data_IF_450312943651
#
_entry.id   IF_450312943651
#
_cell.length_a   1.000
_cell.length_b   1.000
_cell.length_c   1.000
_cell.angle_alpha   90.00
_cell.angle_beta   90.00
_cell.angle_gamma   90.00
#
_symmetry.space_group_name_H-M   'P 1'
#
loop_
_entity.id
_entity.type
_entity.pdbx_description
1 polymer ?
#
# COMPACT_ATOMS: atom_id res chain seq x y z
N UNK A 1 -19.44 6.84 11.99
CA UNK A 1 -18.63 7.29 11.31
C UNK A 1 -18.08 6.82 10.02
N UNK A 2 -17.76 7.37 9.14
CA UNK A 2 -17.46 7.27 7.69
C UNK A 2 -16.34 7.54 7.10
N UNK A 3 -16.02 6.86 6.59
CA UNK A 3 -14.60 7.66 6.04
C UNK A 3 -15.00 8.14 4.13
N UNK A 4 -14.77 9.05 3.59
CA UNK A 4 -14.90 9.42 2.43
C UNK A 4 -13.87 9.70 1.36
N UNK A 5 -13.68 8.78 0.86
CA UNK A 5 -12.29 8.58 -0.64
C UNK A 5 -12.32 10.18 -1.39
N UNK A 6 -10.83 10.06 -2.09
CA UNK A 6 -11.24 11.16 -3.07
C UNK A 6 -11.83 11.05 -4.04
N UNK A 7 -12.30 9.77 -4.59
CA UNK A 7 -13.13 9.27 -5.47
C UNK A 7 -14.92 9.36 -4.99
N UNK A 8 -14.86 10.14 -3.74
CA UNK A 8 -16.11 10.09 -3.36
C UNK A 8 -16.86 9.17 -2.53
N UNK A 9 -16.42 7.66 -2.33
CA UNK A 9 -17.11 6.66 -1.81
C UNK A 9 -16.73 7.02 -0.93
N UNK A 10 -18.05 6.10 -0.34
CA UNK A 10 -17.97 6.16 1.34
C UNK A 10 -17.76 5.07 2.00
N UNK A 11 -16.58 4.94 3.07
CA UNK A 11 -16.45 3.68 3.47
C UNK A 11 -16.72 3.68 4.95
N UNK A 12 -17.74 2.53 5.48
CA UNK A 12 -17.89 2.86 6.78
C UNK A 12 -16.78 2.17 7.81
N UNK A 13 -16.17 2.99 8.99
CA UNK A 13 -15.28 2.61 9.60
C UNK A 13 -15.71 1.95 11.03
N UNK A 14 -15.04 0.93 11.36
CA UNK A 14 -15.35 -0.52 11.83
C UNK A 14 -14.59 -0.25 13.09
N UNK A 15 -13.51 0.55 13.33
CA UNK A 15 -12.55 0.83 14.14
C UNK A 15 -10.91 1.57 14.01
N UNK A 16 -10.36 2.02 14.87
CA UNK A 16 -8.56 2.05 14.56
C UNK A 16 -7.70 1.18 15.05
N UNK A 17 -6.56 1.13 14.43
CA UNK A 17 -5.71 0.07 15.18
C UNK A 17 -4.36 1.06 15.16
N UNK A 18 -3.59 0.92 16.26
CA UNK A 18 -2.07 1.84 16.13
C UNK A 18 -1.41 0.89 15.52
N UNK A 19 -0.66 1.30 14.78
CA UNK A 19 0.18 0.38 13.60
C UNK A 19 1.28 0.72 13.58
N UNK A 20 2.64 0.35 12.80
CA UNK A 20 3.76 0.96 12.85
C UNK A 20 4.12 0.45 10.64
N UNK A 21 3.76 1.36 10.16
CA UNK A 21 4.00 1.04 8.56
C UNK A 21 5.50 1.46 8.32
N UNK A 22 5.89 0.65 7.54
CA UNK A 22 7.47 0.85 6.95
C UNK A 22 7.13 1.04 5.65
N UNK A 23 8.54 2.01 5.15
CA UNK A 23 8.59 2.40 3.77
C UNK A 23 9.85 3.25 3.54
N UNK A 24 10.21 2.11 2.77
CA UNK A 24 12.03 2.49 2.63
C UNK A 24 12.82 1.41 3.95
N UNK A 25 13.98 2.71 4.52
CA UNK A 25 14.27 2.66 5.79
C UNK A 25 13.61 3.13 6.85
N UNK A 26 12.57 3.87 6.81
CA UNK A 26 11.76 4.56 7.41
C UNK A 26 10.34 3.33 8.06
N UNK A 27 10.56 3.57 9.75
CA UNK A 27 9.20 3.08 10.23
C UNK A 27 8.61 4.44 11.01
N UNK A 28 6.91 4.05 11.03
CA UNK A 28 6.42 4.82 11.55
C UNK A 28 5.26 4.79 12.30
N UNK A 29 5.07 5.02 13.30
CA UNK A 29 4.00 4.36 14.16
C UNK A 29 2.74 5.77 13.99
N UNK A 30 1.27 5.10 13.62
CA UNK A 30 0.49 5.90 13.33
C UNK A 30 -0.90 4.92 13.82
N UNK A 31 -2.05 6.08 13.92
CA UNK A 31 -3.05 5.16 14.25
C UNK A 31 -3.85 4.92 12.81
N UNK A 32 -4.10 4.13 12.73
CA UNK A 32 -5.21 3.76 11.04
C UNK A 32 -6.94 3.57 11.51
N UNK A 33 -7.43 4.27 10.20
CA UNK A 33 -8.87 3.65 10.21
C UNK A 33 -8.98 2.43 10.29
N UNK A 34 -9.65 1.23 10.52
CA UNK A 34 -10.43 0.37 9.93
C UNK A 34 -11.81 0.33 9.28
N UNK A 35 -11.70 0.41 8.10
CA UNK A 35 -12.93 0.10 7.04
C UNK A 35 -13.46 -0.60 6.52
N UNK A 36 -14.73 -0.64 5.62
CA UNK A 36 -15.05 -1.68 4.77
C UNK A 36 -14.56 -1.15 3.56
N UNK A 37 -13.60 -1.18 2.67
CA UNK A 37 -12.94 -0.75 1.88
C UNK A 37 -12.90 -2.34 1.38
N UNK A 38 -13.03 -1.91 -0.49
CA UNK A 38 -12.47 -3.12 -1.84
C UNK A 38 -10.66 -2.95 -1.76
N UNK A 39 -10.39 -2.10 -1.43
CA UNK A 39 -8.48 -1.92 -1.45
C UNK A 39 -8.23 -2.95 -0.11
N UNK A 40 -7.14 -2.71 -0.18
CA UNK A 40 -6.35 -3.49 0.48
C UNK A 40 -5.96 -2.18 1.80
N UNK A 41 -5.64 -1.03 1.17
CA UNK A 41 -4.89 -0.64 2.06
C UNK A 41 -5.00 1.29 1.11
N UNK A 42 -5.63 2.47 1.98
CA UNK A 42 -6.05 3.41 1.23
C UNK A 42 -4.78 4.72 2.06
N UNK A 43 -3.79 5.37 1.88
CA UNK A 43 -3.06 6.55 1.83
C UNK A 43 -3.96 7.93 1.52
N UNK A 44 -4.23 7.93 2.77
CA UNK A 44 -5.23 9.41 2.83
C UNK A 44 -3.73 10.14 2.54
N UNK A 45 -4.14 11.46 1.88
CA UNK A 45 -3.03 13.11 1.73
C UNK A 45 -2.61 13.36 2.93
N UNK A 46 -3.45 13.57 3.85
CA UNK A 46 -2.55 13.50 5.06
C UNK A 46 -1.34 13.17 5.81
N UNK A 47 -1.70 11.78 5.26
CA UNK A 47 -0.72 11.33 5.96
C UNK A 47 0.49 11.01 4.97
N UNK A 48 0.32 11.46 3.25
CA UNK A 48 1.76 11.55 2.85
C UNK A 48 2.42 12.88 2.98
N UNK A 49 1.49 13.92 3.19
CA UNK A 49 1.87 15.40 3.88
C UNK A 49 2.86 15.46 5.07
N UNK A 50 2.37 14.46 6.46
CA UNK A 50 3.31 14.77 7.57
C UNK A 50 4.26 13.90 7.15
N UNK A 51 4.61 12.74 6.75
CA UNK A 51 5.93 12.17 6.29
C UNK A 51 6.48 12.37 5.22
N UNK A 52 6.26 13.82 4.81
CA UNK A 52 7.11 14.40 3.42
C UNK A 52 7.05 13.59 2.20
N UNK A 53 6.72 12.72 1.88
CA UNK A 53 6.05 11.90 1.18
C UNK A 53 5.80 13.01 -0.48
N UNK A 54 6.42 12.67 -1.55
CA UNK A 54 6.41 13.32 -2.50
C UNK A 54 6.03 12.37 -3.66
N UNK A 55 4.54 12.11 -4.07
CA UNK A 55 4.13 11.17 -5.44
C UNK A 55 4.66 11.42 -6.56
N UNK A 56 5.61 11.14 -7.22
CA UNK A 56 5.68 11.30 -8.66
C UNK A 56 5.29 10.57 -9.57
N UNK A 57 3.81 11.09 -10.32
CA UNK A 57 3.31 10.21 -11.15
C UNK A 57 3.85 10.04 -12.33
N UNK A 58 4.88 11.29 -12.87
CA UNK A 58 5.25 10.59 -14.35
C UNK A 58 6.12 9.09 -13.87
N UNK A 59 7.34 8.92 -12.69
CA UNK A 59 7.76 8.16 -12.30
C UNK A 59 7.24 6.54 -12.01
N UNK A 60 6.25 7.19 -11.97
CA UNK A 60 5.59 5.83 -10.30
C UNK A 60 6.14 5.43 -9.48
N UNK A 61 6.71 6.34 -8.62
CA UNK A 61 7.01 6.80 -7.48
C UNK A 61 6.78 7.47 -6.46
N UNK A 62 7.03 6.80 -5.05
CA UNK A 62 7.08 7.87 -4.09
C UNK A 62 8.60 8.29 -3.59
N UNK A 63 8.77 9.64 -3.47
CA UNK A 63 10.19 10.07 -2.72
C UNK A 63 9.80 10.35 -1.10
N UNK A 64 10.60 10.32 -0.60
CA UNK A 64 10.65 10.36 0.76
C UNK A 64 12.65 10.66 1.22
N UNK A 65 12.76 11.67 1.62
CA UNK A 65 14.00 12.22 1.68
C UNK A 65 14.97 11.78 0.36
N UNK A 66 16.20 11.03 0.57
CA UNK A 66 16.98 10.45 -0.56
C UNK A 66 16.50 8.83 -1.23
N UNK A 67 15.03 8.69 -0.43
CA UNK A 67 15.11 7.09 -1.06
C UNK A 67 13.58 7.21 -2.39
N UNK A 68 13.57 6.29 -2.67
CA UNK A 68 12.88 6.29 -3.73
C UNK A 68 11.81 4.94 -3.67
N UNK A 69 10.66 4.62 -3.63
CA UNK A 69 9.87 3.96 -3.71
C UNK A 69 8.69 3.36 -4.93
N UNK A 70 8.60 2.40 -5.74
CA UNK A 70 8.13 2.31 -7.21
C UNK A 70 6.75 2.36 -6.18
N UNK A 71 5.91 2.53 -7.24
CA UNK A 71 4.04 2.45 -6.74
C UNK A 71 4.15 1.07 -7.27
N UNK A 72 4.61 0.71 -8.33
CA UNK A 72 4.77 -0.95 -8.88
C UNK A 72 5.75 -1.48 -8.70
N UNK A 73 5.46 -2.79 -8.08
CA UNK A 73 6.38 -3.67 -7.98
C UNK A 73 5.97 -4.42 -9.06
N UNK A 74 6.81 -4.53 -10.58
CA UNK A 74 6.73 -5.32 -11.18
C UNK A 74 7.45 -6.68 -11.33
N UNK A 75 5.67 -7.35 -11.25
CA UNK A 75 5.41 -8.90 -10.95
C UNK A 75 5.62 -9.32 -11.85
N UNK A 76 6.97 -9.50 -12.11
CA UNK A 76 7.19 -10.63 -12.64
C UNK A 76 7.44 -11.79 -11.47
N UNK A 77 6.60 -12.29 -11.70
CA UNK A 77 6.56 -13.48 -11.05
C UNK A 77 6.53 -14.54 -12.29
N UNK A 78 7.87 -15.20 -12.13
CA UNK A 78 7.99 -15.91 -12.97
C UNK A 78 8.16 -16.83 -11.89
N UNK A 79 6.33 -17.46 -12.12
CA UNK A 79 6.23 -18.99 -11.66
C UNK A 79 6.86 -19.92 -12.39
N UNK A 80 7.81 -20.47 -11.90
CA UNK A 80 8.65 -21.92 -12.28
C UNK A 80 6.86 -22.77 -12.34
N UNK A 81 6.26 -23.09 -13.14
CA UNK A 81 5.76 -24.38 -13.25
C UNK A 81 6.65 -25.59 -13.36
N UNK A 82 7.25 -26.02 -12.20
CA UNK A 82 7.62 -27.39 -11.79
C UNK A 82 6.39 -27.95 -12.53
N UNK A 83 6.43 -29.07 -13.55
CA UNK A 83 5.90 -29.79 -14.05
C UNK A 83 6.63 -30.80 -13.64
N UNK A 84 6.23 -31.84 -12.05
CA UNK A 84 6.77 -33.05 -12.35
C UNK A 84 6.24 -34.20 -12.56
N UNK A 85 6.41 -34.44 -14.02
CA UNK A 85 6.08 -35.68 -14.49
C UNK A 85 6.13 -36.85 -13.73
N UNK A 86 4.83 -37.21 -13.27
CA UNK A 86 4.74 -38.68 -12.78
C UNK A 86 4.06 -39.63 -13.89
N UNK A 87 5.14 -40.41 -14.86
CA UNK A 87 4.97 -41.32 -15.34
C UNK A 87 4.69 -42.13 -14.04
N UNK A 88 3.36 -42.96 -14.51
CA UNK A 88 2.91 -44.16 -13.59
C UNK A 88 2.91 -44.82 -14.93
N UNK A 89 3.28 -45.99 -14.82
CA UNK A 89 3.47 -47.01 -15.25
C UNK A 89 1.86 -48.29 -15.00
#
# INVERSE_FOLDING_TARGET
MTLKTATGEKAKIQGKLNASIECGSRKFHHRFYVAEITDSYILGLYFLQKLKFTVDLEKNEIRTGSEKISLFSGSTQNRKRTSDGKHVL
#
